data_IF_697549735121
#
_entry.id   IF_697549735121
#
_cell.length_a   1.000
_cell.length_b   1.000
_cell.length_c   1.000
_cell.angle_alpha   90.00
_cell.angle_beta   90.00
_cell.angle_gamma   90.00
#
_symmetry.space_group_name_H-M   'P 1'
#
loop_
_entity.id
_entity.type
_entity.pdbx_description
1 polymer ?
#
# COMPACT_ATOMS: atom_id res chain seq x y z
N UNK A 1 19.64 -7.73 0.20
CA UNK A 1 19.67 -8.36 1.32
C UNK A 1 18.26 -8.54 2.05
N UNK A 2 17.64 -9.59 1.89
CA UNK A 2 15.90 -9.71 2.73
C UNK A 2 16.86 -9.82 4.27
N UNK A 3 16.09 -8.99 4.88
CA UNK A 3 16.12 -9.28 6.58
C UNK A 3 14.82 -9.83 6.72
N UNK A 4 14.91 -10.83 7.35
CA UNK A 4 13.62 -12.25 8.03
C UNK A 4 13.46 -11.33 9.16
N UNK A 5 12.30 -10.97 9.79
CA UNK A 5 12.16 -10.74 10.88
C UNK A 5 10.82 -11.62 11.61
N UNK A 6 11.04 -12.63 12.70
CA UNK A 6 10.20 -13.44 13.16
C UNK A 6 9.59 -12.30 14.02
N UNK A 7 7.82 -12.95 13.83
CA UNK A 7 6.89 -12.09 14.94
C UNK A 7 6.53 -13.16 15.64
N UNK A 8 6.95 -13.04 17.07
CA UNK A 8 6.08 -13.94 18.01
C UNK A 8 4.78 -13.35 18.62
N UNK A 9 3.75 -13.39 17.84
CA UNK A 9 2.18 -13.21 18.13
C UNK A 9 1.12 -13.88 18.67
N UNK A 10 0.45 -13.92 19.34
CA UNK A 10 -0.60 -14.83 19.08
C UNK A 10 -2.07 -14.76 18.84
N UNK A 11 -1.82 -12.96 18.58
CA UNK A 11 -3.21 -12.45 18.66
C UNK A 11 -2.84 -11.22 17.21
N UNK A 12 -3.83 -10.87 16.71
CA UNK A 12 -3.97 -9.94 15.54
C UNK A 12 -3.76 -8.36 16.53
N UNK A 13 -3.82 -8.68 17.21
CA UNK A 13 -3.78 -7.27 17.99
C UNK A 13 -2.03 -7.03 18.42
N UNK A 14 -1.51 -8.20 18.81
CA UNK A 14 -0.16 -8.40 19.17
C UNK A 14 0.72 -8.18 17.77
N UNK A 15 0.04 -8.62 16.95
CA UNK A 15 1.02 -8.82 15.84
C UNK A 15 1.16 -7.54 14.87
N UNK A 16 -0.01 -7.05 15.14
CA UNK A 16 -0.02 -5.28 14.78
C UNK A 16 1.07 -4.38 15.50
N UNK A 17 1.20 -4.79 16.81
CA UNK A 17 1.49 -3.86 18.03
C UNK A 17 3.55 -4.34 17.55
N UNK A 18 3.79 -5.47 17.47
CA UNK A 18 4.97 -5.45 16.77
C UNK A 18 5.46 -5.00 15.36
N UNK A 19 4.75 -4.95 14.55
CA UNK A 19 4.69 -4.28 13.38
C UNK A 19 5.07 -3.14 13.34
N UNK A 20 4.43 -2.07 14.32
CA UNK A 20 4.72 -1.05 14.49
C UNK A 20 6.16 -1.06 15.37
N UNK A 21 6.20 -1.73 16.05
CA UNK A 21 7.57 -1.73 17.02
C UNK A 21 8.78 -1.88 16.05
N UNK A 22 8.87 -2.75 14.91
CA UNK A 22 9.74 -3.09 13.84
C UNK A 22 9.65 -1.70 13.30
N UNK A 23 8.49 -1.01 12.71
CA UNK A 23 8.53 0.14 12.21
C UNK A 23 9.32 1.27 13.07
N UNK A 24 9.06 1.57 14.06
CA UNK A 24 9.90 2.02 15.06
C UNK A 24 11.35 2.29 15.03
N UNK A 25 11.68 0.85 14.66
CA UNK A 25 13.34 0.43 14.93
C UNK A 25 14.00 0.22 13.68
N UNK A 26 13.42 0.13 12.32
CA UNK A 26 13.86 -0.39 11.53
C UNK A 26 15.03 1.30 10.79
N UNK A 27 15.69 0.19 9.99
CA UNK A 27 17.12 1.61 9.22
C UNK A 27 15.94 2.52 8.06
N UNK A 28 16.43 3.74 7.93
CA UNK A 28 16.07 4.15 6.49
C UNK A 28 16.43 3.23 5.59
N UNK A 29 17.07 2.25 5.18
CA UNK A 29 17.73 1.65 4.02
C UNK A 29 16.96 0.12 4.15
N UNK A 30 15.84 0.11 4.54
CA UNK A 30 15.09 -0.97 4.97
C UNK A 30 13.61 -0.78 4.33
N UNK A 31 13.19 -0.67 3.41
CA UNK A 31 11.88 0.37 2.83
C UNK A 31 10.93 -0.65 2.65
N UNK A 32 10.96 -2.14 2.20
CA UNK A 32 9.60 -2.96 2.12
C UNK A 32 10.23 -4.27 3.15
N UNK A 33 9.12 -4.19 3.81
CA UNK A 33 8.65 -5.10 4.80
C UNK A 33 7.19 -6.28 3.82
N UNK A 34 8.10 -7.51 4.07
CA UNK A 34 6.71 -8.31 4.21
C UNK A 34 6.22 -8.99 5.59
N UNK A 35 5.32 -9.14 5.59
CA UNK A 35 4.13 -9.58 6.65
C UNK A 35 3.80 -10.75 5.93
N UNK A 36 4.08 -11.76 6.85
CA UNK A 36 3.54 -13.61 5.97
C UNK A 36 2.17 -14.10 6.88
N UNK A 37 2.16 -13.50 8.24
CA UNK A 37 0.96 -13.72 9.31
C UNK A 37 1.34 -14.94 9.58
N UNK A 38 0.80 -15.75 10.20
CA UNK A 38 0.57 -17.30 10.54
C UNK A 38 0.08 -18.05 9.96
N UNK A 39 1.32 -18.87 8.89
CA UNK A 39 1.31 -19.68 7.97
C UNK A 39 0.56 -19.46 6.84
N UNK A 40 -0.09 -17.44 6.61
CA UNK A 40 -0.71 -17.55 5.65
C UNK A 40 -2.21 -16.67 5.97
N UNK A 41 -2.08 -16.91 7.14
CA UNK A 41 -3.62 -16.46 7.92
C UNK A 41 -3.83 -15.34 8.86
N UNK A 42 -3.97 -14.91 9.12
CA UNK A 42 -4.49 -13.40 9.55
C UNK A 42 -3.72 -12.11 8.58
N UNK A 43 -2.66 -12.20 8.07
CA UNK A 43 -1.80 -11.09 7.41
C UNK A 43 -2.19 -10.14 7.19
N UNK A 44 -3.35 -9.70 6.21
CA UNK A 44 -4.34 -8.89 6.09
C UNK A 44 -4.98 -8.22 7.30
N UNK A 45 -5.35 -9.19 8.22
CA UNK A 45 -6.09 -8.50 9.43
C UNK A 45 -5.22 -7.71 10.56
N UNK A 46 -3.71 -8.44 10.55
CA UNK A 46 -3.40 -7.48 11.25
C UNK A 46 -2.34 -6.27 11.01
N UNK A 47 -2.15 -6.56 9.34
CA UNK A 47 -1.68 -5.35 8.69
C UNK A 47 -2.95 -3.94 8.58
N UNK A 48 -4.03 -4.50 8.58
CA UNK A 48 -5.18 -3.51 8.83
C UNK A 48 -5.36 -2.58 10.13
N UNK A 49 -4.75 -3.63 11.72
CA UNK A 49 -5.18 -2.80 12.43
C UNK A 49 -3.82 -1.92 12.56
N UNK A 50 -2.61 -2.75 12.08
CA UNK A 50 -1.63 -1.70 12.24
C UNK A 50 -1.64 -0.14 11.75
N UNK A 51 -2.09 -0.30 10.30
CA UNK A 51 -2.73 0.60 9.95
C UNK A 51 -3.82 1.85 10.37
N UNK A 52 -4.22 1.44 10.92
CA UNK A 52 -5.49 1.60 11.71
C UNK A 52 -4.82 2.39 12.85
N UNK A 53 -4.28 1.48 13.94
CA UNK A 53 -3.52 1.83 14.62
C UNK A 53 -2.54 3.17 14.66
N UNK A 54 -1.89 3.26 13.55
CA UNK A 54 -0.97 4.20 13.41
C UNK A 54 -1.12 5.96 12.18
N UNK A 55 -2.53 5.78 11.64
CA UNK A 55 -3.30 6.15 11.21
C UNK A 55 -3.95 7.07 12.64
N UNK A 56 -4.48 6.04 13.87
CA UNK A 56 -4.92 7.18 15.00
C UNK A 56 -3.11 7.85 15.80
N UNK A 57 -2.36 7.25 15.44
CA UNK A 57 -1.01 7.84 15.99
C UNK A 57 -0.55 9.16 15.11
N UNK A 58 -0.86 8.48 14.02
CA UNK A 58 0.15 9.86 13.45
C UNK A 58 -0.81 11.40 13.93
N UNK A 59 -2.76 11.51 13.79
CA UNK A 59 -2.66 12.41 13.80
C UNK A 59 -2.40 12.84 15.63
N UNK A 60 -1.51 11.92 16.56
CA UNK A 60 -1.23 12.70 17.56
C UNK A 60 0.37 12.95 17.72
N UNK A 61 0.55 13.25 16.50
CA UNK A 61 2.01 13.65 16.29
C UNK A 61 3.16 12.78 15.90
N UNK A 62 3.32 12.24 14.99
CA UNK A 62 4.86 11.19 15.09
C UNK A 62 5.18 10.92 13.85
N UNK A 63 6.55 10.25 13.34
CA UNK A 63 7.29 10.06 12.61
C UNK A 63 6.96 9.80 10.98
N UNK A 64 6.00 9.14 10.66
CA UNK A 64 5.14 9.89 9.44
C UNK A 64 4.23 10.71 9.15
N UNK A 65 4.28 11.88 8.07
CA UNK A 65 3.50 13.01 7.70
C UNK A 65 1.96 12.07 7.07
N UNK A 66 2.86 10.80 6.47
CA UNK A 66 1.35 10.13 5.63
C UNK A 66 0.94 8.67 6.30
N UNK A 67 0.02 8.18 6.41
CA UNK A 67 -0.37 6.62 6.10
C UNK A 67 -0.86 6.16 5.15
N UNK A 68 -0.46 5.22 4.32
CA UNK A 68 -1.61 4.63 3.09
C UNK A 68 -1.82 3.38 2.97
N UNK A 69 -2.72 3.52 3.40
CA UNK A 69 -3.74 2.00 3.89
C UNK A 69 -4.35 1.84 2.14
N UNK A 70 -3.59 0.51 1.79
CA UNK A 70 -4.07 0.25 0.14
C UNK A 70 -4.59 -1.66 0.59
N UNK A 71 -5.74 -1.86 0.35
CA UNK A 71 -6.23 -2.89 0.43
C UNK A 71 -6.43 -3.79 -1.18
N UNK A 72 -5.80 -4.29 -1.82
CA UNK A 72 -5.99 -4.97 -2.92
C UNK A 72 -5.83 -6.25 -2.84
N UNK A 73 -6.48 -6.78 -1.63
CA UNK A 73 -7.02 -8.48 -1.38
C UNK A 73 -7.50 -8.78 -2.50
N UNK A 74 -8.57 -8.27 -3.16
CA UNK A 74 -9.22 -9.00 -4.30
C UNK A 74 -9.28 -8.11 -5.40
N UNK A 75 -7.68 -8.17 -5.67
CA UNK A 75 -6.85 -7.99 -6.85
C UNK A 75 -7.33 -7.99 -8.30
N UNK A 76 -7.83 -6.42 -8.99
CA UNK A 76 -8.33 -6.49 -10.35
C UNK A 76 -7.23 -5.72 -11.29
N UNK A 77 -6.61 -4.65 -10.88
CA UNK A 77 -6.08 -4.47 -12.10
C UNK A 77 -4.84 -3.71 -11.96
N UNK A 78 -3.83 -2.96 -12.31
CA UNK A 78 -3.00 -1.97 -11.87
C UNK A 78 -3.45 -0.44 -12.03
N UNK A 79 -4.81 0.01 -12.59
CA UNK A 79 -5.83 1.05 -12.89
C UNK A 79 -6.44 0.65 -11.53
N UNK A 80 -6.61 -0.10 -10.83
CA UNK A 80 -7.52 -0.12 -9.85
C UNK A 80 -6.72 -0.10 -8.35
N UNK A 81 -5.74 -0.78 -8.54
CA UNK A 81 -4.63 -0.31 -7.11
C UNK A 81 -4.54 1.53 -7.38
N UNK A 82 -3.74 1.99 -8.63
CA UNK A 82 -3.88 3.05 -8.40
C UNK A 82 -4.91 3.90 -8.22
N UNK A 83 -6.54 3.85 -8.38
CA UNK A 83 -7.16 4.17 -7.65
C UNK A 83 -7.54 4.44 -6.34
N UNK A 84 -7.24 3.19 -5.73
CA UNK A 84 -7.38 2.77 -4.61
C UNK A 84 -5.95 3.63 -3.93
N UNK A 85 -5.21 3.58 -4.50
CA UNK A 85 -3.80 4.97 -3.62
C UNK A 85 -4.40 6.67 -4.18
N UNK A 86 -5.03 6.97 -4.72
CA UNK A 86 -5.45 7.93 -4.99
C UNK A 86 -6.66 8.46 -4.37
N UNK A 87 -7.88 7.29 -3.87
CA UNK A 87 -8.70 7.34 -2.98
C UNK A 87 -8.01 7.54 -2.01
N UNK A 88 -7.28 6.91 -1.21
CA UNK A 88 -6.57 7.38 0.16
C UNK A 88 -5.89 8.63 0.61
N UNK A 89 -5.25 9.41 -0.52
CA UNK A 89 -4.61 9.89 -0.28
C UNK A 89 -5.55 11.19 -0.38
N UNK A 90 -6.81 11.01 -0.55
CA UNK A 90 -7.68 11.91 -0.95
C UNK A 90 -7.72 13.09 -1.95
N UNK A 91 -7.28 12.50 -3.10
CA UNK A 91 -7.02 13.19 -4.64
C UNK A 91 -7.83 14.20 -4.78
N UNK A 92 -7.23 15.14 -5.36
CA UNK A 92 -9.14 16.38 -5.97
C UNK A 92 -9.77 15.05 -6.98
N UNK A 93 -11.46 15.92 -6.89
CA UNK A 93 -12.39 15.42 -8.29
C UNK A 93 -11.85 15.40 -9.29
N UNK A 94 -11.24 16.50 -9.22
CA UNK A 94 -10.57 16.50 -11.00
C UNK A 94 -9.86 15.45 -11.48
N UNK A 95 -9.01 14.93 -10.50
CA UNK A 95 -7.83 13.82 -10.53
C UNK A 95 -8.59 12.99 -10.59
N UNK A 96 -9.35 12.32 -9.94
CA UNK A 96 -10.67 10.90 -9.75
C UNK A 96 -11.11 11.00 -11.15
N UNK A 97 -11.65 12.26 -11.90
CA UNK A 97 -12.63 12.32 -13.17
C UNK A 97 -11.40 11.50 -14.20
N UNK A 98 -10.24 12.07 -14.13
CA UNK A 98 -9.26 10.77 -15.01
C UNK A 98 -9.42 9.94 -14.78
N UNK A 99 -9.99 8.94 -13.86
CA UNK A 99 -10.03 7.41 -14.20
C UNK A 99 -11.09 7.17 -14.59
N UNK A 100 -12.66 8.03 -14.47
CA UNK A 100 -13.93 7.89 -14.88
C UNK A 100 -13.61 8.27 -16.40
N UNK A 101 -13.00 9.14 -17.29
CA UNK A 101 -13.20 8.80 -18.76
C UNK A 101 -12.41 8.50 -19.35
N UNK A 102 -11.26 7.65 -18.95
CA UNK A 102 -10.35 6.55 -19.27
C UNK A 102 -11.19 5.13 -19.31
N UNK A 103 -11.79 4.87 -18.24
CA UNK A 103 -12.59 3.76 -18.08
C UNK A 103 -13.85 3.47 -18.99
N UNK A 104 -15.00 4.94 -18.82
CA UNK A 104 -15.75 4.89 -20.66
C UNK A 104 -14.95 4.60 -21.69
N UNK A 105 -13.73 5.20 -21.99
CA UNK A 105 -13.36 4.80 -23.24
C UNK A 105 -12.82 3.56 -23.54
N UNK A 106 -12.01 2.88 -22.45
CA UNK A 106 -11.77 1.50 -22.25
C UNK A 106 -12.81 0.91 -23.04
N UNK A 107 -13.81 0.99 -21.90
CA UNK A 107 -15.30 0.19 -21.86
C UNK A 107 -15.84 0.04 -23.42
N UNK A 108 -15.46 1.60 -24.00
CA UNK A 108 -16.23 1.61 -25.17
C UNK A 108 -15.51 0.49 -26.12
N UNK A 109 -14.13 0.79 -26.46
CA UNK A 109 -13.18 -0.09 -26.74
C UNK A 109 -12.81 -1.50 -26.49
N UNK A 110 -13.84 -1.79 -25.52
CA UNK A 110 -13.84 -3.60 -25.49
C UNK A 110 -12.56 -4.11 -24.23
N UNK A 111 -11.77 -2.80 -23.76
CA UNK A 111 -10.46 -3.49 -22.79
C UNK A 111 -10.93 -3.76 -21.52
N UNK A 112 -10.99 -5.22 -21.45
CA UNK A 112 -10.90 -5.91 -19.69
C UNK A 112 -10.19 -4.91 -18.90
N UNK A 113 -11.39 -4.78 -18.20
CA UNK A 113 -10.87 -4.42 -16.49
C UNK A 113 -9.38 -4.79 -15.86
N UNK A 114 -9.32 -5.84 -16.36
CA UNK A 114 -7.69 -6.78 -15.26
C UNK A 114 -7.10 -6.33 -16.37
N UNK A 115 -6.93 -5.58 -17.45
CA UNK A 115 -5.82 -5.26 -18.12
C UNK A 115 -5.65 -3.93 -18.21
N UNK A 116 -6.55 -2.77 -17.51
CA UNK A 116 -6.23 -1.72 -17.47
C UNK A 116 -4.62 -1.42 -16.87
N UNK A 117 -4.37 -0.79 -17.91
CA UNK A 117 -3.11 0.18 -16.61
C UNK A 117 -2.63 1.30 -16.02
N UNK A 118 -1.71 1.88 -15.27
CA UNK A 118 -1.85 3.36 -14.77
C UNK A 118 -1.80 3.87 -15.55
N UNK A 119 -2.70 5.12 -15.25
CA UNK A 119 -2.42 6.23 -16.07
C UNK A 119 -1.54 7.79 -16.15
N UNK A 120 -0.93 7.96 -16.68
CA UNK A 120 0.30 9.24 -16.49
C UNK A 120 0.20 10.16 -15.59
N UNK A 121 -1.08 10.89 -16.19
CA UNK A 121 -1.18 12.42 -15.04
C UNK A 121 -1.60 11.95 -13.71
N UNK A 122 -2.63 10.86 -13.35
CA UNK A 122 -2.70 10.73 -11.63
C UNK A 122 -1.20 9.95 -11.90
N UNK A 123 -0.12 9.38 -11.96
CA UNK A 123 0.38 8.90 -11.72
C UNK A 123 1.44 10.06 -11.29
N UNK A 124 1.84 10.53 -11.82
CA UNK A 124 2.47 12.26 -11.33
C UNK A 124 1.62 12.93 -10.31
N UNK A 125 0.13 13.37 -10.26
CA UNK A 125 -0.26 13.74 -9.12
C UNK A 125 -0.05 12.60 -7.52
N UNK A 126 -0.09 11.78 -7.47
CA UNK A 126 0.41 11.00 -6.48
C UNK A 126 1.84 11.30 -6.29
N UNK A 127 2.49 11.19 -6.83
CA UNK A 127 3.95 11.61 -6.82
C UNK A 127 4.48 12.56 -6.46
N UNK A 128 3.30 13.61 -6.79
CA UNK A 128 3.53 15.00 -6.10
C UNK A 128 3.02 15.31 -4.98
N UNK A 129 2.22 14.57 -4.64
CA UNK A 129 1.46 14.30 -2.93
C UNK A 129 2.17 14.13 -2.44
N UNK A 130 3.04 12.81 -2.35
CA UNK A 130 4.32 12.10 -1.80
C UNK A 130 5.20 12.69 -1.43
N UNK A 131 6.23 13.55 -2.46
CA UNK A 131 7.34 13.70 -2.52
C UNK A 131 7.99 14.13 -1.50
N UNK A 132 7.10 15.38 -1.02
CA UNK A 132 7.36 16.18 0.04
C UNK A 132 7.09 15.97 1.68
N UNK A 133 6.65 13.99 1.58
CA UNK A 133 6.32 13.59 2.71
C UNK A 133 6.92 12.22 3.02
N UNK A 134 7.27 12.34 4.44
CA UNK A 134 7.82 10.93 4.77
C UNK A 134 6.09 10.21 4.94
N UNK A 135 6.25 8.76 4.94
CA UNK A 135 5.60 7.92 4.47
C UNK A 135 5.39 6.50 4.95
N UNK A 136 4.28 5.37 5.01
CA UNK A 136 4.45 4.28 5.01
C UNK A 136 3.17 3.80 4.65
N UNK A 137 3.58 3.13 3.81
CA UNK A 137 1.93 2.55 3.13
C UNK A 137 2.04 1.07 3.75
N UNK A 138 0.61 0.52 3.79
CA UNK A 138 0.15 -0.75 4.10
C UNK A 138 -0.72 -1.53 2.51
N UNK A 139 -0.04 -2.44 2.36
CA UNK A 139 -0.35 -2.47 1.15
C UNK A 139 -0.80 -4.46 1.10
N UNK A 140 -1.95 -4.62 0.76
CA UNK A 140 -2.44 -5.73 0.82
C UNK A 140 -2.75 -6.34 -0.55
N UNK A 141 -1.66 -6.74 -0.85
CA UNK A 141 -1.34 -7.76 -2.52
C UNK A 141 -2.28 -8.79 -2.32
N UNK A 142 -3.16 -8.83 -3.62
CA UNK A 142 -3.82 -9.70 -4.23
C UNK A 142 -3.52 -10.59 -5.24
N UNK A 143 -2.39 -9.36 -5.64
CA UNK A 143 -1.87 -10.09 -7.12
C UNK A 143 -1.25 -11.70 -6.60
N UNK A 144 -0.58 -12.32 -7.27
CA UNK A 144 0.24 -13.32 -7.90
C UNK A 144 1.53 -12.91 -7.80
N UNK A 145 2.12 -11.64 -8.11
CA UNK A 145 3.26 -10.92 -8.33
C UNK A 145 3.88 -10.00 -7.50
N UNK A 146 4.87 -9.29 -7.42
CA UNK A 146 5.51 -8.36 -6.75
C UNK A 146 5.33 -7.04 -7.60
N UNK A 147 4.51 -6.11 -6.74
CA UNK A 147 4.27 -5.25 -7.60
C UNK A 147 5.00 -3.80 -7.36
N UNK A 148 5.52 -3.31 -7.49
CA UNK A 148 6.68 -2.04 -7.72
C UNK A 148 5.43 -0.56 -7.30
N UNK A 149 5.33 -0.25 -6.49
CA UNK A 149 3.96 1.09 -6.28
C UNK A 149 4.85 1.99 -7.10
N UNK A 150 5.85 2.27 -7.23
CA UNK A 150 6.47 3.58 -7.90
C UNK A 150 6.11 3.51 -9.15
N UNK A 151 5.13 2.55 -9.82
CA UNK A 151 4.54 2.51 -11.31
C UNK A 151 2.93 3.29 -10.76
N UNK A 152 2.67 2.88 -9.91
CA UNK A 152 1.24 4.07 -9.48
C UNK A 152 1.77 5.55 -9.27
N UNK A 153 3.36 5.63 -8.99
CA UNK A 153 3.30 7.26 -8.23
C UNK A 153 4.15 7.35 -7.24
N UNK A 154 3.97 6.19 -6.22
CA UNK A 154 4.35 6.14 -4.97
C UNK A 154 5.52 6.23 -4.18
N UNK A 155 6.49 7.20 -4.33
CA UNK A 155 7.92 7.38 -4.12
C UNK A 155 8.50 6.58 -3.31
N UNK A 156 8.42 5.16 -2.98
CA UNK A 156 9.50 4.48 -1.74
C UNK A 156 11.35 4.45 -2.35
N UNK A 157 11.70 5.72 -1.95
CA UNK A 157 12.81 6.49 -2.25
C UNK A 157 13.91 6.01 -0.98
N UNK A 158 15.07 6.01 -1.14
CA UNK A 158 16.22 6.27 -0.43
C UNK A 158 16.36 7.52 0.88
N UNK A 159 15.90 8.68 0.14
CA UNK A 159 16.15 9.54 0.22
C UNK A 159 15.13 10.07 1.75
N UNK A 160 13.82 9.37 1.54
CA UNK A 160 12.65 9.63 2.58
C UNK A 160 12.82 8.54 3.34
N UNK A 161 12.80 8.23 4.38
CA UNK A 161 12.36 7.26 5.28
C UNK A 161 10.93 6.60 5.47
N UNK A 162 11.24 6.53 4.08
CA UNK A 162 9.27 6.13 3.49
C UNK A 162 9.69 4.25 3.64
N UNK A 163 8.37 3.65 3.75
CA UNK A 163 8.43 2.28 4.11
C UNK A 163 7.24 1.68 3.31
N UNK A 164 7.74 0.20 3.18
CA UNK A 164 5.62 -0.15 2.64
C UNK A 164 5.99 -1.45 3.45
N UNK A 165 4.76 -1.82 4.37
CA UNK A 165 4.70 -2.34 5.12
C UNK A 165 3.35 -3.25 3.85
N UNK A 166 3.65 -5.12 3.84
CA UNK A 166 2.55 -5.46 2.04
C UNK A 166 2.37 -7.10 2.82
N UNK A 167 1.16 -7.54 2.31
CA UNK A 167 1.12 -9.10 2.64
C UNK A 167 0.79 -9.46 1.46
N UNK A 168 0.45 -11.14 1.30
CA UNK A 168 -0.36 -11.33 0.58
C UNK A 168 -1.85 -11.14 0.84
N UNK A 169 -2.46 -11.01 0.04
CA UNK A 169 -4.18 -11.48 0.37
C UNK A 169 -3.97 -12.76 0.40
N UNK A 170 -5.34 -13.06 1.50
CA UNK A 170 -5.18 -14.27 1.92
C UNK A 170 -5.52 -15.57 1.15
N UNK A 171 -5.83 -15.60 0.03
CA UNK A 171 -6.25 -16.85 -0.99
C UNK A 171 -4.93 -17.60 -0.53
N UNK A 172 -5.29 -18.91 -0.03
CA UNK A 172 -4.43 -20.21 -0.02
C UNK A 172 -3.41 -19.86 -1.10
N UNK A 173 -2.29 -19.51 -1.52
CA UNK A 173 -0.85 -19.98 -2.75
C UNK A 173 -0.59 -21.43 -2.29
N UNK A 174 -1.89 -22.29 -2.68
CA UNK A 174 -1.08 -23.97 -2.65
C UNK A 174 -0.46 -24.45 -3.96
#
# INVERSE_FOLDING_TARGET
MTRVIDIKANTIDAAAGEILGILDGISKYERKIYFFGWCGLGASAALRVAAQRLKSLAAKGRKFDKVVHVDCTLWQSMRALQKAVAEELELPQSVMAIFDQHDEEDDFNGIDQGSRGVLLDVREEIFRKLASSTFVVFFHNGSNHYIDLYECGVPVTTFLSNKVVWTWGGGFHL
#
